data_IF_723833422597
#
_entry.id   IF_723833422597
#
_cell.length_a   1.000
_cell.length_b   1.000
_cell.length_c   1.000
_cell.angle_alpha   90.00
_cell.angle_beta   90.00
_cell.angle_gamma   90.00
#
_symmetry.space_group_name_H-M   'P 1'
#
loop_
_entity.id
_entity.type
_entity.pdbx_description
1 polymer ?
#
# COMPACT_ATOMS: atom_id res chain seq x y z
N UNK A 1 9.87 -32.39 -25.33
CA UNK A 1 9.86 -32.29 -24.22
C UNK A 1 8.22 -32.66 -23.99
N UNK A 2 8.67 -34.01 -23.17
CA UNK A 2 6.99 -34.10 -22.58
C UNK A 2 6.60 -33.44 -21.43
N UNK A 3 5.79 -33.30 -20.60
CA UNK A 3 5.09 -32.30 -19.92
C UNK A 3 6.00 -32.46 -18.49
N UNK A 4 6.18 -33.74 -18.79
CA UNK A 4 7.08 -34.12 -17.17
C UNK A 4 8.14 -33.91 -17.39
N UNK A 5 9.32 -34.20 -18.73
CA UNK A 5 10.55 -33.68 -18.55
C UNK A 5 10.72 -31.99 -18.31
N UNK A 6 9.66 -31.06 -19.17
CA UNK A 6 9.71 -29.73 -19.05
C UNK A 6 9.08 -29.40 -17.39
N UNK A 7 9.05 -29.98 -16.38
CA UNK A 7 8.58 -29.71 -15.62
C UNK A 7 9.91 -29.91 -14.06
N UNK A 8 10.77 -31.06 -14.97
CA UNK A 8 11.75 -31.45 -14.44
C UNK A 8 13.04 -30.29 -14.65
N UNK A 9 12.98 -29.74 -16.05
CA UNK A 9 13.89 -28.96 -15.99
C UNK A 9 13.92 -27.93 -15.51
N UNK A 10 12.19 -27.20 -15.06
CA UNK A 10 12.07 -26.22 -14.58
C UNK A 10 12.23 -26.43 -13.17
N UNK A 11 12.10 -27.82 -12.54
CA UNK A 11 12.96 -27.58 -11.02
C UNK A 11 14.30 -27.63 -10.88
N UNK A 12 15.46 -28.23 -11.84
CA UNK A 12 16.30 -28.00 -11.85
C UNK A 12 16.74 -26.78 -12.30
N UNK A 13 16.70 -25.95 -13.09
CA UNK A 13 16.43 -24.49 -12.85
C UNK A 13 16.52 -23.95 -11.78
N UNK A 14 15.41 -23.95 -11.30
CA UNK A 14 14.63 -23.58 -9.62
C UNK A 14 15.91 -23.83 -8.67
N UNK A 15 16.92 -25.31 -8.60
CA UNK A 15 17.84 -25.64 -8.22
C UNK A 15 19.05 -24.85 -8.33
N UNK A 16 18.76 -24.45 -8.86
CA UNK A 16 20.52 -23.60 -9.46
C UNK A 16 20.13 -22.16 -9.12
N UNK A 17 19.05 -21.47 -9.47
CA UNK A 17 18.49 -20.45 -8.85
C UNK A 17 18.76 -20.42 -7.07
N UNK A 18 18.44 -21.12 -6.68
CA UNK A 18 18.75 -21.50 -4.86
C UNK A 18 20.18 -21.40 -4.66
N UNK A 19 20.84 -22.12 -5.08
CA UNK A 19 22.51 -22.12 -5.19
C UNK A 19 22.81 -20.40 -5.29
N UNK A 20 23.01 -20.15 -6.44
CA UNK A 20 22.77 -18.69 -6.93
C UNK A 20 22.60 -17.61 -5.65
N UNK A 21 20.98 -17.61 -5.43
CA UNK A 21 20.75 -16.73 -3.83
C UNK A 21 21.71 -17.06 -2.89
N UNK A 22 21.64 -18.29 -2.71
CA UNK A 22 22.59 -18.40 -1.55
C UNK A 22 23.88 -17.84 -1.39
N UNK A 23 24.25 -17.90 -2.58
CA UNK A 23 26.02 -16.91 -2.92
C UNK A 23 25.77 -15.63 -3.29
N UNK A 24 24.65 -15.13 -2.94
CA UNK A 24 23.91 -13.79 -2.94
C UNK A 24 24.84 -13.62 -4.42
N UNK A 25 24.56 -14.15 -5.27
CA UNK A 25 24.38 -13.55 -6.88
C UNK A 25 23.22 -13.33 -7.52
N UNK A 26 22.21 -12.48 -7.08
CA UNK A 26 20.82 -11.76 -6.84
C UNK A 26 20.54 -12.08 -8.77
N UNK A 27 21.00 -11.79 -9.94
CA UNK A 27 20.81 -11.20 -10.92
C UNK A 27 20.86 -12.58 -11.52
N UNK A 28 21.95 -13.96 -11.59
CA UNK A 28 21.66 -14.78 -11.88
C UNK A 28 20.79 -15.68 -11.36
N UNK A 29 20.52 -15.44 -10.22
CA UNK A 29 19.41 -16.30 -9.61
C UNK A 29 18.41 -16.06 -10.12
N UNK A 30 18.04 -14.57 -10.27
CA UNK A 30 16.47 -14.12 -10.89
C UNK A 30 16.57 -14.62 -12.65
N UNK A 31 17.98 -14.90 -13.24
CA UNK A 31 18.16 -15.40 -14.68
C UNK A 31 17.70 -17.21 -14.54
N UNK A 32 17.86 -17.44 -13.43
CA UNK A 32 17.67 -19.24 -13.61
C UNK A 32 16.41 -19.39 -13.28
N UNK A 33 15.78 -18.66 -12.32
CA UNK A 33 13.83 -18.81 -11.92
C UNK A 33 12.95 -18.42 -13.27
N UNK A 34 13.53 -16.99 -14.03
CA UNK A 34 13.11 -16.80 -15.43
C UNK A 34 13.25 -18.07 -15.89
N UNK A 35 14.21 -18.64 -16.53
CA UNK A 35 14.07 -19.98 -17.01
C UNK A 35 13.40 -21.01 -16.81
N UNK A 36 13.00 -21.00 -15.29
CA UNK A 36 12.35 -22.23 -14.60
C UNK A 36 10.73 -21.68 -15.26
N UNK A 37 10.62 -20.16 -15.28
CA UNK A 37 8.87 -20.13 -15.78
C UNK A 37 8.98 -20.27 -16.55
N UNK A 38 9.41 -19.71 -17.63
CA UNK A 38 9.70 -19.96 -19.41
C UNK A 38 9.29 -21.15 -19.63
N UNK A 39 9.91 -22.32 -19.39
CA UNK A 39 9.47 -24.04 -19.18
C UNK A 39 8.02 -24.16 -18.85
N UNK A 40 7.20 -23.31 -18.27
CA UNK A 40 5.77 -23.42 -17.77
C UNK A 40 5.21 -22.10 -18.14
N UNK A 41 4.99 -21.72 -19.64
CA UNK A 41 4.69 -20.40 -20.04
C UNK A 41 3.03 -20.82 -20.22
N UNK A 42 2.28 -19.63 -20.27
CA UNK A 42 0.54 -19.61 -19.94
C UNK A 42 0.18 -20.78 -20.86
N UNK A 43 0.75 -20.82 -22.29
CA UNK A 43 0.05 -21.86 -22.98
C UNK A 43 0.64 -23.09 -23.21
N UNK A 44 1.32 -23.77 -21.79
CA UNK A 44 1.59 -24.93 -21.50
C UNK A 44 0.57 -25.66 -20.60
N UNK A 45 -0.23 -24.27 -20.08
CA UNK A 45 -1.23 -24.87 -18.28
C UNK A 45 -2.19 -25.39 -19.10
N UNK A 46 -2.92 -25.05 -20.16
CA UNK A 46 -4.27 -25.32 -21.21
C UNK A 46 -4.08 -27.26 -21.49
N UNK A 47 -3.61 -28.18 -21.07
CA UNK A 47 -4.10 -29.54 -21.61
C UNK A 47 -3.49 -30.05 -20.46
N UNK A 48 -3.29 -29.11 -19.08
CA UNK A 48 -2.58 -30.07 -18.11
C UNK A 48 -3.75 -31.02 -17.51
N UNK A 49 -3.65 -32.45 -16.88
CA UNK A 49 -4.16 -33.03 -15.93
C UNK A 49 -4.86 -32.27 -14.19
N UNK A 50 -5.12 -32.35 -13.95
CA UNK A 50 -5.39 -31.70 -12.18
C UNK A 50 -3.70 -31.99 -11.22
N UNK A 51 -2.85 -33.32 -11.87
CA UNK A 51 -2.31 -34.00 -10.74
C UNK A 51 -0.87 -32.87 -11.51
N UNK A 52 -0.89 -32.78 -12.92
CA UNK A 52 0.14 -31.98 -13.79
C UNK A 52 0.19 -30.62 -13.35
N UNK A 53 -0.91 -29.87 -12.94
CA UNK A 53 -1.01 -28.71 -12.92
C UNK A 53 -0.49 -28.49 -11.56
N UNK A 54 -0.53 -29.49 -10.39
CA UNK A 54 -0.58 -29.08 -9.14
C UNK A 54 1.56 -29.66 -9.44
N UNK A 55 1.82 -30.20 -9.63
CA UNK A 55 3.23 -30.11 -10.18
C UNK A 55 4.03 -28.73 -10.29
N UNK A 56 3.27 -28.10 -11.27
CA UNK A 56 3.40 -26.92 -12.05
C UNK A 56 3.93 -25.31 -11.56
N UNK A 57 2.29 -25.66 -9.87
CA UNK A 57 2.12 -24.64 -9.40
C UNK A 57 3.35 -24.85 -8.26
N UNK A 58 3.92 -26.02 -7.78
CA UNK A 58 4.90 -26.50 -6.78
C UNK A 58 6.44 -26.05 -6.88
N UNK A 59 6.24 -26.05 -8.22
CA UNK A 59 7.37 -25.17 -8.87
C UNK A 59 7.57 -23.77 -9.39
N UNK A 60 6.71 -23.21 -10.18
CA UNK A 60 6.19 -21.95 -10.82
C UNK A 60 6.22 -21.03 -9.41
N UNK A 61 5.54 -20.84 -8.14
CA UNK A 61 5.43 -20.87 -6.94
C UNK A 61 6.37 -19.85 -6.40
N UNK A 62 7.44 -21.25 -5.94
CA UNK A 62 8.81 -20.88 -5.60
C UNK A 62 9.62 -20.18 -5.91
N UNK A 63 9.20 -20.14 -7.43
CA UNK A 63 10.36 -19.01 -8.65
C UNK A 63 9.79 -17.98 -8.33
N UNK A 64 8.34 -17.40 -8.39
CA UNK A 64 8.07 -16.13 -8.09
C UNK A 64 8.32 -15.31 -7.02
N UNK A 65 8.25 -16.22 -6.11
CA UNK A 65 8.58 -15.80 -4.49
C UNK A 65 10.21 -15.44 -4.53
N UNK A 66 10.99 -16.79 -5.04
CA UNK A 66 12.28 -16.40 -4.66
C UNK A 66 12.92 -15.12 -5.56
N UNK A 67 12.14 -15.11 -6.62
CA UNK A 67 12.28 -13.51 -7.45
C UNK A 67 12.20 -12.52 -6.90
N UNK A 68 10.85 -12.31 -6.17
CA UNK A 68 10.46 -11.18 -5.36
C UNK A 68 11.43 -10.95 -4.34
N UNK A 69 12.03 -12.26 -3.73
CA UNK A 69 13.37 -11.56 -2.75
C UNK A 69 14.53 -11.35 -3.11
N UNK A 70 14.74 -11.98 -4.30
CA UNK A 70 15.96 -11.43 -4.88
C UNK A 70 15.83 -9.82 -4.96
N UNK A 71 14.44 -9.01 -5.65
CA UNK A 71 14.49 -7.71 -6.12
C UNK A 71 14.03 -6.88 -4.90
N UNK A 72 13.10 -7.42 -3.84
CA UNK A 72 13.28 -6.89 -2.23
C UNK A 72 15.18 -6.41 -2.01
N UNK A 73 16.06 -7.64 -1.92
CA UNK A 73 17.21 -7.25 -1.83
C UNK A 73 17.69 -6.13 -2.61
N UNK A 74 17.58 -6.06 -3.78
CA UNK A 74 18.31 -5.08 -5.04
C UNK A 74 17.04 -3.75 -4.97
N UNK A 75 16.24 -3.82 -3.88
CA UNK A 75 15.56 -2.50 -4.29
C UNK A 75 14.72 -1.99 -5.04
N UNK A 76 14.57 -3.23 -5.91
CA UNK A 76 13.58 -3.10 -7.54
C UNK A 76 11.99 -3.45 -6.62
N UNK A 77 11.19 -2.59 -5.72
CA UNK A 77 10.46 -3.16 -4.65
C UNK A 77 8.84 -3.13 -5.61
N UNK A 78 8.75 -2.32 -7.15
CA UNK A 78 7.68 -2.66 -7.64
C UNK A 78 7.65 -3.84 -8.19
N UNK A 79 8.70 -4.37 -8.61
CA UNK A 79 9.10 -5.52 -9.65
C UNK A 79 8.35 -6.58 -8.34
N UNK A 80 9.07 -6.46 -7.35
CA UNK A 80 8.67 -7.69 -6.32
C UNK A 80 7.50 -7.38 -6.14
N UNK A 81 6.42 -6.36 -6.36
CA UNK A 81 5.23 -6.44 -5.96
C UNK A 81 3.97 -7.33 -6.84
N UNK A 82 5.05 -7.10 -8.38
CA UNK A 82 4.32 -7.78 -9.71
C UNK A 82 4.47 -9.26 -8.78
N UNK A 83 5.53 -10.26 -8.78
CA UNK A 83 5.48 -11.55 -8.84
C UNK A 83 4.86 -11.68 -7.61
N UNK A 84 4.81 -11.15 -6.11
CA UNK A 84 4.17 -11.41 -5.57
C UNK A 84 2.92 -11.65 -5.91
N UNK A 85 2.07 -10.21 -6.31
CA UNK A 85 0.54 -10.67 -6.88
C UNK A 85 0.52 -11.67 -7.82
N UNK A 86 0.98 -12.22 -8.84
CA UNK A 86 1.30 -13.23 -9.76
C UNK A 86 0.84 -14.62 -8.66
N UNK A 87 1.44 -14.64 -7.13
CA UNK A 87 1.33 -15.84 -6.54
C UNK A 87 -0.49 -15.70 -6.31
N UNK A 88 -0.10 -14.34 -5.67
CA UNK A 88 -1.63 -14.43 -4.85
C UNK A 88 -2.81 -14.28 -5.48
N UNK A 89 -2.80 -14.55 -6.96
CA UNK A 89 -3.96 -14.53 -8.23
C UNK A 89 -4.34 -15.70 -8.48
N UNK A 90 -3.50 -16.86 -7.93
CA UNK A 90 -3.35 -18.73 -7.52
C UNK A 90 -3.77 -18.78 -6.41
N UNK A 91 -3.21 -18.04 -5.32
CA UNK A 91 -3.42 -18.52 -3.61
C UNK A 91 -3.01 -17.03 -3.02
N UNK A 92 -4.26 -17.02 -3.02
CA UNK A 92 -4.78 -15.62 -2.04
C UNK A 92 -4.41 -15.31 -0.29
N UNK A 93 -4.28 -16.80 0.36
CA UNK A 93 -3.86 -17.10 1.53
C UNK A 93 -2.41 -17.37 1.31
N UNK A 94 -1.15 -17.05 0.81
CA UNK A 94 0.00 -17.48 0.59
C UNK A 94 0.36 -16.46 1.43
N UNK A 95 1.18 -16.92 2.53
CA UNK A 95 1.52 -15.82 3.52
C UNK A 95 2.76 -15.42 3.30
N UNK A 96 3.37 -16.18 2.40
CA UNK A 96 5.41 -15.63 2.11
C UNK A 96 5.09 -14.19 1.00
N UNK A 97 4.41 -15.05 -0.10
CA UNK A 97 3.66 -13.88 -1.09
C UNK A 97 3.23 -12.76 -0.34
N UNK A 98 1.97 -12.73 1.04
CA UNK A 98 1.37 -11.72 1.34
C UNK A 98 2.79 -10.61 2.32
N UNK A 99 3.36 -11.58 2.51
CA UNK A 99 4.68 -10.84 3.68
C UNK A 99 5.71 -10.17 2.77
N UNK A 100 6.05 -10.71 1.78
CA UNK A 100 7.17 -10.01 0.81
C UNK A 100 6.56 -9.22 0.38
N UNK A 101 5.01 -8.98 0.04
CA UNK A 101 4.73 -7.98 -0.82
C UNK A 101 4.15 -6.91 -0.37
N UNK A 102 3.67 -6.90 0.81
CA UNK A 102 3.38 -6.09 2.37
C UNK A 102 5.39 -5.35 2.69
N UNK A 103 6.33 -6.01 2.75
CA UNK A 103 7.66 -5.66 2.72
C UNK A 103 7.39 -4.29 1.56
N UNK A 104 7.66 -4.94 0.29
CA UNK A 104 8.17 -4.19 -0.88
C UNK A 104 7.37 -3.00 -0.85
N UNK A 105 5.78 -2.84 -0.59
CA UNK A 105 5.22 -1.85 -0.32
C UNK A 105 5.06 -0.96 0.80
N UNK A 106 5.82 -1.70 1.68
CA UNK A 106 5.76 -0.28 3.11
C UNK A 106 7.29 0.55 2.56
N UNK A 107 8.27 -0.32 1.74
CA UNK A 107 9.55 0.52 1.17
C UNK A 107 9.18 1.80 0.36
N UNK A 108 8.17 0.81 -0.52
CA UNK A 108 7.74 2.24 -1.28
C UNK A 108 6.59 3.27 -1.07
N UNK A 109 6.55 3.35 0.38
CA UNK A 109 5.90 4.30 0.95
C UNK A 109 4.40 4.24 0.85
N UNK A 110 3.63 3.12 0.22
CA UNK A 110 2.19 2.57 0.36
C UNK A 110 2.02 2.03 2.19
N UNK A 111 1.57 2.32 2.73
CA UNK A 111 1.72 2.20 4.30
C UNK A 111 0.56 1.13 4.67
N UNK A 112 -0.67 1.67 3.92
CA UNK A 112 -1.79 1.25 4.33
C UNK A 112 -1.82 -0.19 3.67
N UNK A 113 -1.30 -0.40 2.15
CA UNK A 113 -1.45 -1.24 1.28
C UNK A 113 -1.00 -2.82 2.04
N UNK A 114 0.36 -2.18 2.86
CA UNK A 114 1.35 -2.80 3.08
C UNK A 114 0.66 -3.65 4.56
N UNK A 115 0.16 -2.49 5.18
CA UNK A 115 -0.59 -3.03 6.33
C UNK A 115 -1.62 -4.13 6.20
N UNK A 116 -2.14 -4.02 5.11
CA UNK A 116 -3.50 -4.71 5.24
C UNK A 116 -2.77 -6.32 4.28
N UNK A 117 -2.12 -6.05 3.38
CA UNK A 117 -1.03 -7.71 3.71
C UNK A 117 -0.20 -8.07 4.82
N UNK A 118 0.03 -7.09 5.63
CA UNK A 118 0.75 -8.02 7.26
C UNK A 118 -0.44 -8.55 7.83
N UNK A 119 -1.88 -7.80 8.12
CA UNK A 119 -3.03 -7.99 8.11
C UNK A 119 -3.64 -9.29 8.05
N UNK A 120 -3.64 -9.62 6.57
CA UNK A 120 -4.07 -10.73 6.36
C UNK A 120 -3.06 -11.86 6.53
N UNK A 121 -2.03 -11.75 6.25
CA UNK A 121 -0.88 -12.52 6.86
C UNK A 121 -0.81 -13.21 7.86
N UNK A 122 -0.89 -12.20 8.95
CA UNK A 122 -1.26 -12.46 10.39
C UNK A 122 -2.58 -13.48 10.26
N UNK A 123 -3.47 -13.05 9.84
CA UNK A 123 -4.55 -14.09 9.81
C UNK A 123 -4.33 -15.30 9.61
N UNK A 124 -3.35 -16.09 8.81
CA UNK A 124 -2.83 -17.41 8.23
C UNK A 124 -1.97 -17.66 9.34
N UNK A 125 -1.09 -16.87 9.42
CA UNK A 125 0.47 -17.18 10.10
C UNK A 125 0.10 -16.48 11.66
N UNK A 126 -0.78 -16.36 12.64
CA UNK A 126 -1.08 -15.87 13.75
C UNK A 126 0.48 -15.91 14.62
N UNK A 127 1.35 -16.72 14.76
CA UNK A 127 2.47 -17.09 15.40
C UNK A 127 4.06 -16.67 15.00
N UNK A 128 3.95 -16.27 13.67
CA UNK A 128 4.95 -15.44 12.87
C UNK A 128 5.44 -14.48 13.43
N UNK A 129 6.44 -14.50 13.97
CA UNK A 129 6.75 -12.96 14.58
C UNK A 129 7.43 -12.10 13.77
N UNK A 130 8.04 -12.82 12.40
CA UNK A 130 8.45 -11.60 11.64
C UNK A 130 6.85 -10.74 10.98
N UNK A 131 6.10 -10.87 10.73
CA UNK A 131 4.66 -10.27 10.58
C UNK A 131 4.31 -9.41 11.60
N UNK A 132 4.40 -9.81 12.63
CA UNK A 132 4.43 -8.80 14.03
C UNK A 132 5.46 -7.62 14.13
N UNK A 133 6.73 -8.30 14.01
CA UNK A 133 7.64 -6.82 13.93
C UNK A 133 7.52 -6.34 13.09
N UNK A 134 7.06 -6.75 11.69
CA UNK A 134 6.95 -5.80 10.39
C UNK A 134 5.66 -4.38 10.84
N UNK A 135 4.26 -5.22 11.56
CA UNK A 135 3.19 -4.37 11.38
C UNK A 135 3.94 -3.21 12.54
N UNK A 136 4.42 -3.92 13.72
CA UNK A 136 5.10 -2.81 14.68
C UNK A 136 6.01 -1.58 14.21
N UNK A 137 6.91 -1.90 13.37
CA UNK A 137 7.65 -1.33 12.34
C UNK A 137 6.72 0.29 12.07
N UNK A 138 5.79 -0.48 10.93
CA UNK A 138 4.95 0.54 10.50
C UNK A 138 4.60 1.49 10.88
N UNK A 139 3.54 1.15 12.14
CA UNK A 139 3.32 2.12 13.62
C UNK A 139 4.48 2.89 13.56
N UNK A 140 5.25 3.06 14.15
CA UNK A 140 6.45 3.83 14.87
C UNK A 140 6.72 4.70 13.06
N UNK A 141 6.97 4.20 11.82
CA UNK A 141 6.89 4.89 11.31
C UNK A 141 5.62 6.03 10.92
N UNK A 142 4.76 5.70 11.21
CA UNK A 142 3.84 6.51 10.85
C UNK A 142 3.33 7.60 11.56
N UNK A 143 3.49 7.62 13.40
CA UNK A 143 3.77 7.86 14.16
C UNK A 143 5.12 8.70 14.42
N UNK A 144 5.91 8.42 13.74
CA UNK A 144 7.01 9.44 13.49
C UNK A 144 7.13 10.71 12.61
N UNK A 145 6.28 9.88 11.10
CA UNK A 145 5.55 11.13 10.29
C UNK A 145 4.92 11.87 10.81
N UNK A 146 3.35 11.55 11.45
CA UNK A 146 2.49 12.36 11.91
C UNK A 146 3.13 13.31 13.21
N UNK A 147 4.40 13.17 14.07
CA UNK A 147 5.22 14.01 14.48
C UNK A 147 5.60 14.91 13.53
N UNK A 148 6.41 14.70 12.70
CA UNK A 148 7.03 15.56 12.09
C UNK A 148 6.67 16.38 10.83
N UNK A 149 5.42 15.85 10.51
CA UNK A 149 4.17 17.23 9.53
C UNK A 149 3.73 17.99 11.00
N UNK A 150 3.51 16.84 12.06
CA UNK A 150 3.07 18.19 13.21
C UNK A 150 3.75 19.66 13.86
N UNK A 151 5.40 19.14 13.66
CA UNK A 151 5.87 19.89 14.29
C UNK A 151 6.48 21.00 12.76
N UNK A 152 6.69 20.63 11.66
CA UNK A 152 6.13 21.28 10.69
C UNK A 152 5.52 22.28 10.55
N UNK A 153 3.86 21.99 10.75
CA UNK A 153 2.77 23.00 10.80
C UNK A 153 3.24 23.79 11.80
N UNK A 154 3.93 23.31 12.94
CA UNK A 154 3.99 24.45 14.44
C UNK A 154 5.07 25.77 13.50
N UNK A 155 5.96 24.99 13.14
CA UNK A 155 7.03 25.94 12.33
C UNK A 155 6.35 27.31 11.86
N UNK A 156 5.37 26.88 10.61
CA UNK A 156 4.50 27.60 9.63
C UNK A 156 3.69 28.52 10.65
N UNK A 157 2.68 28.00 10.87
CA UNK A 157 1.63 28.40 11.98
C UNK A 157 1.37 29.28 13.27
N UNK A 158 3.17 29.09 14.00
CA UNK A 158 3.45 29.44 15.07
C UNK A 158 2.68 28.45 16.00
N UNK A 159 3.08 28.66 17.30
CA UNK A 159 2.16 28.27 18.66
C UNK A 159 0.84 28.19 18.38
N UNK A 160 0.02 26.87 18.09
CA UNK A 160 -0.90 26.89 17.81
C UNK A 160 -1.85 27.31 19.50
N UNK A 161 -2.62 28.56 19.30
CA UNK A 161 -3.61 29.74 20.49
C UNK A 161 -3.56 28.60 21.25
N UNK A 162 -3.03 28.23 22.91
CA UNK A 162 -3.39 27.75 23.75
C UNK A 162 -5.32 27.74 24.02
N UNK A 163 -5.66 26.88 24.22
CA UNK A 163 -7.26 27.00 24.18
C UNK A 163 -7.31 27.43 25.56
N UNK A 164 -7.23 28.65 25.73
CA UNK A 164 -7.49 29.37 27.05
C UNK A 164 -8.50 29.06 27.39
N UNK A 165 -8.79 27.73 28.29
CA UNK A 165 -10.50 27.72 28.97
C UNK A 165 -10.77 28.95 29.30
N UNK A 166 -11.74 29.96 28.75
CA UNK A 166 -12.06 30.84 28.90
C UNK A 166 -13.33 30.60 30.42
N UNK A 167 -12.63 30.87 31.56
CA UNK A 167 -13.71 30.65 32.79
C UNK A 167 -15.10 31.07 32.37
N UNK A 168 -15.89 30.70 33.28
CA UNK A 168 -17.57 30.89 32.98
C UNK A 168 -17.41 32.32 32.92
N UNK A 169 -16.92 33.18 33.94
CA UNK A 169 -16.48 34.28 34.21
C UNK A 169 -16.30 35.20 33.80
N UNK A 170 -15.15 34.64 32.58
CA UNK A 170 -14.80 35.53 31.15
C UNK A 170 -15.78 35.24 30.45
N UNK A 171 -16.69 34.38 30.32
CA UNK A 171 -17.63 34.05 29.26
C UNK A 171 -18.84 35.43 29.58
N UNK A 172 -19.53 35.18 30.45
CA UNK A 172 -20.23 36.28 31.54
C UNK A 172 -19.72 37.93 31.08
N UNK A 173 -18.83 38.02 31.64
CA UNK A 173 -17.99 39.71 31.35
C UNK A 173 -18.00 39.55 29.99
N UNK A 174 -17.69 38.75 28.92
CA UNK A 174 -17.71 39.12 27.05
C UNK A 174 -19.06 39.14 26.85
N UNK A 175 -19.78 38.61 27.32
CA UNK A 175 -21.49 38.56 26.64
C UNK A 175 -22.30 39.76 27.47
N UNK A 176 -21.81 40.24 28.34
CA UNK A 176 -22.21 41.46 29.21
C UNK A 176 -21.75 42.92 28.22
N UNK A 177 -20.26 42.83 27.86
CA UNK A 177 -19.73 43.88 26.72
C UNK A 177 -20.55 43.53 25.69
N UNK A 178 -20.83 42.62 25.03
CA UNK A 178 -21.30 42.49 23.98
C UNK A 178 -22.71 42.74 23.84
N UNK A 179 -23.10 42.61 24.57
CA UNK A 179 -24.64 43.37 25.34
C UNK A 179 -24.59 44.83 25.24
N UNK A 180 -23.70 45.27 25.61
CA UNK A 180 -23.55 46.94 26.00
C UNK A 180 -23.37 47.77 24.82
N UNK A 181 -22.84 47.95 23.28
CA UNK A 181 -22.44 48.61 23.01
C UNK A 181 -23.01 48.59 21.42
N UNK A 182 -22.99 49.80 20.91
CA UNK A 182 -23.59 50.15 19.54
C UNK A 182 -22.33 50.06 18.36
N UNK A 183 -21.03 49.10 18.91
CA UNK A 183 -20.13 49.32 17.85
C UNK A 183 -20.14 48.18 16.73
N UNK A 184 -20.73 47.48 16.61
CA UNK A 184 -20.67 46.14 15.54
C UNK A 184 -21.06 46.46 14.13
N UNK A 185 -21.24 47.72 14.38
CA UNK A 185 -22.23 47.96 12.41
C UNK A 185 -20.50 47.77 11.92
N UNK A 186 -19.25 48.89 12.00
CA UNK A 186 -18.48 48.99 10.94
C UNK A 186 -17.17 48.07 11.22
N UNK A 187 -16.91 46.67 12.14
CA UNK A 187 -16.19 45.74 11.58
C UNK A 187 -16.86 44.68 10.90
N UNK A 188 -17.84 44.36 10.29
CA UNK A 188 -17.89 43.27 9.07
C UNK A 188 -17.76 44.39 7.65
N UNK A 189 -17.39 44.98 7.60
CA UNK A 189 -17.32 45.52 6.17
C UNK A 189 -16.06 46.05 5.60
N UNK A 190 -14.59 45.34 6.28
CA UNK A 190 -13.40 45.49 6.37
C UNK A 190 -12.61 44.15 6.22
N UNK A 191 -13.12 43.46 6.70
CA UNK A 191 -12.44 41.92 6.37
C UNK A 191 -13.14 41.13 4.93
N UNK A 192 -12.29 41.58 3.74
CA UNK A 192 -11.84 40.56 2.54
C UNK A 192 -12.71 39.02 2.86
N UNK A 193 -13.27 38.52 2.31
CA UNK A 193 -12.97 37.13 2.58
C UNK A 193 -12.34 36.60 1.84
N UNK A 194 -11.33 35.45 2.68
CA UNK A 194 -10.47 34.17 2.21
C UNK A 194 -10.87 33.76 0.84
N UNK A 195 -9.71 34.26 -0.13
CA UNK A 195 -9.84 33.29 -1.37
C UNK A 195 -9.90 31.84 -1.54
N UNK A 196 -10.39 31.23 -0.40
CA UNK A 196 -10.80 29.99 -0.33
C UNK A 196 -12.15 29.58 -0.79
N UNK A 197 -13.01 29.91 -1.30
CA UNK A 197 -14.74 29.75 -1.32
C UNK A 197 -14.81 30.35 -3.28
N UNK A 198 -13.71 29.90 -3.81
CA UNK A 198 -14.07 30.17 -5.22
C UNK A 198 -13.91 29.35 -6.01
N UNK A 199 -14.05 28.02 -5.38
CA UNK A 199 -13.69 27.12 -6.77
C UNK A 199 -14.62 25.39 -6.35
N UNK A 200 -15.87 26.49 -5.86
CA UNK A 200 -16.83 24.89 -5.30
C UNK A 200 -18.00 25.39 -6.22
N UNK A 201 -18.14 25.96 -6.77
CA UNK A 201 -19.88 26.23 -7.43
C UNK A 201 -19.78 26.24 -9.21
N UNK A 202 -18.97 25.75 -9.83
CA UNK A 202 -19.37 25.30 -11.22
C UNK A 202 -19.24 23.82 -11.59
N UNK A 203 -20.48 22.79 -10.91
CA UNK A 203 -20.44 21.39 -11.23
C UNK A 203 -21.12 21.00 -11.24
N UNK A 204 -22.65 21.94 -10.35
CA UNK A 204 -24.08 21.22 -10.40
C UNK A 204 -24.82 21.79 -11.15
N UNK A 205 -24.68 22.51 -12.24
CA UNK A 205 -25.94 23.15 -13.65
C UNK A 205 -25.69 22.27 -14.47
N UNK A 206 -25.04 21.11 -14.86
CA UNK A 206 -25.51 20.68 -16.24
C UNK A 206 -26.10 19.21 -16.01
N UNK A 207 -26.64 18.34 -15.75
CA UNK A 207 -27.57 17.20 -15.59
C UNK A 207 -28.77 17.34 -15.27
N UNK A 208 -29.79 18.05 -15.97
CA UNK A 208 -31.43 18.08 -15.48
C UNK A 208 -31.41 18.92 -16.77
N UNK A 209 -31.58 18.14 -17.85
CA UNK A 209 -32.47 18.63 -19.16
C UNK A 209 -32.19 17.81 -20.60
N UNK A 210 -32.58 16.61 -20.37
CA UNK A 210 -32.22 15.73 -21.64
C UNK A 210 -33.32 14.23 -21.14
N UNK A 211 -34.44 14.51 -20.83
CA UNK A 211 -35.46 13.93 -20.87
C UNK A 211 -37.38 13.88 -20.94
N UNK A 212 -37.25 14.85 -22.27
CA UNK A 212 -38.45 15.39 -22.41
C UNK A 212 -38.41 15.46 -24.08
N UNK A 213 -38.60 14.74 -24.87
CA UNK A 213 -39.02 14.70 -26.12
C UNK A 213 -38.80 13.62 -27.13
N UNK A 214 -39.70 12.69 -26.77
CA UNK A 214 -40.28 12.07 -27.81
C UNK A 214 -41.42 10.76 -27.83
N UNK A 215 -42.33 11.60 -28.12
CA UNK A 215 -43.67 10.80 -28.33
C UNK A 215 -43.63 9.79 -29.81
#
# INVERSE_FOLDING_TARGET
MSVEERITAADQRKMVGNVFFKNEKLEEAMEQYKMAISYMGSNFMLPLSGKQRAMVVDVKTPCHLNMAMCLIKLKRYEESVIHCSTVLTEDETNVKALFRRGKARAELGQTDAARDDFLKARKYAPEEKAIAKELHLLVEQEKAFKQKQKDFYKGIFGPSPEKKEISSEQMIENISEFAAGPKLKRRWQQQEQPLYCRSFTIIDCELENEDKKTV
#
